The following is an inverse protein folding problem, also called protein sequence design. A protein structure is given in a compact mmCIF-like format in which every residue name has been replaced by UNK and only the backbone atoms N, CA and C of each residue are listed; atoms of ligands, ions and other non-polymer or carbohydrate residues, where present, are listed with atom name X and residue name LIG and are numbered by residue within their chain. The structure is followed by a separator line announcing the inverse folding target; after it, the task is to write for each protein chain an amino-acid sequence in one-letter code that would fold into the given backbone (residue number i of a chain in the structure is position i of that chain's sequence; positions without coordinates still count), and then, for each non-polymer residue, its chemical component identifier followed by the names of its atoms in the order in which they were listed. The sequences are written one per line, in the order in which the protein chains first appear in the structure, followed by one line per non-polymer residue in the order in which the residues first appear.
data_IF_235390077177
#
_entry.id   IF_235390077177
#
_cell.length_a   1.000
_cell.length_b   1.000
_cell.length_c   1.000
_cell.angle_alpha   90.00
_cell.angle_beta   90.00
_cell.angle_gamma   90.00
#
_symmetry.space_group_name_H-M   'P 1'
#
loop_
_entity.id
_entity.type
_entity.pdbx_description
1 polymer ?
#
# COMPACT_ATOMS: atom_id res chain seq x y z
N UNK A 1 -38.40 -38.53 -6.07
CA UNK A 1 -39.06 -37.19 -5.55
C UNK A 1 -37.81 -36.38 -5.44
N UNK A 2 -37.64 -35.36 -6.66
CA UNK A 2 -36.32 -34.69 -6.47
C UNK A 2 -36.30 -33.47 -5.04
N UNK A 3 -35.08 -33.51 -4.51
CA UNK A 3 -34.32 -32.60 -4.03
C UNK A 3 -33.18 -32.10 -4.54
N UNK A 4 -33.43 -31.44 -5.22
CA UNK A 4 -32.15 -30.16 -5.55
C UNK A 4 -32.72 -29.31 -5.88
N UNK A 5 -32.68 -28.48 -4.66
CA UNK A 5 -33.32 -26.89 -4.27
C UNK A 5 -31.96 -26.22 -4.21
N UNK A 6 -30.89 -26.72 -5.64
CA UNK A 6 -29.76 -25.65 -5.82
C UNK A 6 -30.35 -24.28 -5.62
N UNK A 7 -30.00 -23.88 -4.60
CA UNK A 7 -29.79 -21.91 -4.65
C UNK A 7 -28.99 -21.18 -5.39
N UNK A 8 -29.06 -20.31 -5.74
CA UNK A 8 -28.41 -18.93 -6.50
C UNK A 8 -26.91 -19.89 -6.91
N UNK A 9 -25.90 -19.89 -8.20
CA UNK A 9 -25.17 -20.22 -8.64
C UNK A 9 -24.04 -19.74 -7.68
N UNK A 10 -24.21 -18.62 -7.26
CA UNK A 10 -23.05 -17.88 -5.98
C UNK A 10 -23.18 -18.19 -4.49
N UNK A 11 -24.08 -18.72 -4.12
CA UNK A 11 -24.22 -19.53 -3.06
C UNK A 11 -23.59 -20.51 -3.12
N UNK A 12 -22.43 -20.54 -1.76
CA UNK A 12 -22.14 -21.91 -1.71
C UNK A 12 -22.25 -22.71 -0.38
N UNK A 13 -22.19 -24.38 -0.71
CA UNK A 13 -23.45 -24.74 -0.48
C UNK A 13 -23.25 -24.89 1.49
N UNK A 14 -22.64 -24.67 2.19
CA UNK A 14 -22.43 -24.22 3.32
C UNK A 14 -23.27 -23.35 4.19
N UNK A 15 -23.87 -22.16 3.33
CA UNK A 15 -24.58 -21.04 3.55
C UNK A 15 -26.29 -21.12 3.46
N UNK A 16 -26.85 -20.93 4.40
CA UNK A 16 -28.26 -21.31 3.97
C UNK A 16 -28.93 -19.99 3.20
N UNK A 17 -28.39 -18.80 3.34
CA UNK A 17 -28.56 -17.81 2.76
C UNK A 17 -27.25 -16.83 1.77
N UNK A 18 -27.80 -16.15 0.91
CA UNK A 18 -26.71 -15.50 0.28
C UNK A 18 -26.32 -14.05 1.38
N UNK A 19 -27.69 -13.42 1.73
CA UNK A 19 -27.28 -12.57 3.14
C UNK A 19 -26.27 -13.06 4.11
N UNK A 20 -26.64 -14.69 4.61
CA UNK A 20 -25.69 -14.84 5.91
C UNK A 20 -23.73 -15.49 5.12
N UNK A 21 -23.80 -15.43 3.86
CA UNK A 21 -22.78 -15.83 3.30
C UNK A 21 -22.17 -14.20 3.22
N UNK A 22 -22.55 -13.00 2.89
CA UNK A 22 -22.26 -11.81 2.75
C UNK A 22 -21.61 -11.50 4.35
N UNK A 23 -22.73 -12.18 5.30
CA UNK A 23 -22.19 -11.55 6.62
C UNK A 23 -20.91 -12.12 6.35
N UNK A 24 -20.78 -13.41 6.97
CA UNK A 24 -19.86 -14.22 7.06
C UNK A 24 -18.24 -13.66 6.28
N UNK A 25 -18.67 -13.10 5.45
CA UNK A 25 -17.25 -12.83 4.30
C UNK A 25 -16.65 -11.76 5.14
N UNK A 26 -17.89 -10.67 5.09
CA UNK A 26 -17.25 -9.46 5.87
C UNK A 26 -16.68 -9.56 7.31
N UNK A 27 -16.97 -10.43 8.22
CA UNK A 27 -16.85 -10.49 9.42
C UNK A 27 -15.34 -11.32 9.64
N UNK A 28 -15.52 -12.17 8.24
CA UNK A 28 -14.07 -12.43 8.27
C UNK A 28 -12.40 -11.58 7.54
N UNK A 29 -13.37 -10.79 7.02
CA UNK A 29 -12.71 -9.64 6.34
C UNK A 29 -11.90 -8.60 7.56
N UNK A 30 -13.36 -8.25 8.55
CA UNK A 30 -12.78 -7.44 9.96
C UNK A 30 -11.72 -7.83 10.47
N UNK A 31 -12.15 -8.90 11.03
CA UNK A 31 -10.73 -10.23 11.79
C UNK A 31 -9.55 -9.88 11.20
N UNK A 32 -9.47 -10.24 9.50
CA UNK A 32 -8.21 -9.90 9.03
C UNK A 32 -7.69 -8.45 9.36
N UNK A 33 -8.26 -7.66 8.82
CA UNK A 33 -8.26 -6.20 8.74
C UNK A 33 -7.84 -5.87 10.81
N UNK A 34 -8.21 -6.61 11.07
CA UNK A 34 -7.85 -6.17 12.72
C UNK A 34 -6.58 -7.02 12.99
N UNK A 35 -6.59 -8.03 12.40
CA UNK A 35 -5.07 -8.78 12.73
C UNK A 35 -3.70 -7.59 11.44
N UNK A 36 -4.03 -7.39 10.80
CA UNK A 36 -2.86 -6.62 9.96
C UNK A 36 -2.54 -5.23 10.70
N UNK A 37 -4.00 -4.53 11.18
CA UNK A 37 -3.67 -3.17 11.91
C UNK A 37 -2.56 -3.67 13.27
N UNK A 38 -2.90 -4.81 13.78
CA UNK A 38 -2.34 -5.17 15.10
C UNK A 38 -0.86 -5.41 14.47
N UNK A 39 -0.40 -6.02 13.49
CA UNK A 39 0.82 -6.69 12.37
C UNK A 39 1.85 -5.33 12.70
N UNK A 40 0.75 -4.37 11.82
CA UNK A 40 1.76 -2.84 11.78
C UNK A 40 2.25 -2.32 13.02
N UNK A 41 0.66 -1.97 13.84
CA UNK A 41 1.45 -1.71 15.40
C UNK A 41 2.02 -1.64 16.01
N UNK A 42 2.53 -2.95 15.66
CA UNK A 42 3.99 -3.77 16.52
C UNK A 42 5.15 -3.12 16.11
N UNK A 43 5.34 -2.82 14.50
CA UNK A 43 6.07 -2.65 13.77
C UNK A 43 6.32 -0.72 14.22
N UNK A 44 4.87 -0.10 14.38
CA UNK A 44 5.09 1.46 14.33
C UNK A 44 5.55 1.89 15.80
N UNK A 45 4.81 0.64 16.92
CA UNK A 45 5.47 0.81 18.39
C UNK A 45 7.09 0.54 18.51
N UNK A 46 7.52 -0.72 17.80
CA UNK A 46 8.99 -0.57 18.04
C UNK A 46 9.75 0.94 17.39
N UNK A 47 9.65 1.28 15.95
CA UNK A 47 9.89 2.80 14.89
C UNK A 47 9.88 3.82 16.40
N UNK A 48 8.84 3.73 16.79
CA UNK A 48 8.62 4.83 18.05
C UNK A 48 9.38 4.46 19.34
N UNK A 49 9.55 3.50 20.18
CA UNK A 49 10.73 2.97 20.53
C UNK A 49 12.22 3.33 20.47
N UNK A 50 12.44 3.12 19.00
CA UNK A 50 13.71 3.63 18.64
C UNK A 50 14.20 4.20 18.25
N UNK A 51 13.35 5.11 17.81
CA UNK A 51 13.00 6.64 17.52
C UNK A 51 13.71 7.77 18.94
N UNK A 52 12.71 6.92 20.36
CA UNK A 52 13.14 7.86 21.38
C UNK A 52 14.83 7.83 21.86
N UNK A 53 15.37 6.43 21.83
CA UNK A 53 16.11 5.95 22.02
C UNK A 53 17.58 6.66 21.02
N UNK A 54 17.11 7.21 19.97
CA UNK A 54 18.21 7.66 18.99
C UNK A 54 17.68 8.54 18.00
N UNK A 55 17.37 9.50 18.86
CA UNK A 55 16.45 10.95 18.07
C UNK A 55 17.62 11.64 17.26
N UNK A 56 18.91 11.69 17.61
CA UNK A 56 19.20 12.01 16.41
C UNK A 56 19.65 11.25 15.04
N UNK A 57 19.86 10.06 15.43
CA UNK A 57 20.20 8.82 14.09
C UNK A 57 18.49 8.95 12.95
N UNK A 58 17.44 8.77 14.04
CA UNK A 58 16.17 8.98 12.90
C UNK A 58 15.52 10.16 12.75
N UNK A 59 16.74 10.95 13.00
CA UNK A 59 16.44 12.35 11.86
C UNK A 59 17.02 12.74 11.10
N UNK A 60 18.09 12.39 11.12
CA UNK A 60 19.49 12.82 9.77
C UNK A 60 18.61 11.03 8.69
N UNK A 61 18.17 10.26 9.52
CA UNK A 61 17.50 9.00 8.85
C UNK A 61 16.22 9.72 7.60
N UNK A 62 15.55 10.39 8.07
CA UNK A 62 14.29 11.17 7.97
C UNK A 62 14.92 11.90 6.78
N UNK A 63 15.70 12.81 6.40
CA UNK A 63 16.44 14.01 5.44
C UNK A 63 17.14 12.92 4.88
N UNK A 64 17.20 11.99 4.70
CA UNK A 64 17.88 11.35 3.67
C UNK A 64 16.79 10.98 2.51
N UNK A 65 15.95 10.83 3.01
CA UNK A 65 14.49 9.69 2.46
C UNK A 65 13.65 11.33 1.77
N UNK A 66 13.38 11.11 0.24
CA UNK A 66 12.53 12.04 -0.47
C UNK A 66 11.20 11.97 -0.20
N UNK A 67 10.68 13.42 0.60
CA UNK A 67 9.66 13.52 1.14
C UNK A 67 8.62 14.07 -0.22
N UNK A 68 9.31 14.47 -1.09
CA UNK A 68 8.20 15.26 -2.51
C UNK A 68 7.96 14.00 -2.97
N UNK A 69 8.84 12.36 -3.08
CA UNK A 69 8.48 11.37 -3.72
C UNK A 69 7.80 10.57 -2.76
N UNK A 70 7.51 10.88 -1.56
CA UNK A 70 7.14 10.24 -1.14
C UNK A 70 5.45 10.97 -0.89
N UNK A 71 5.40 12.41 -1.06
CA UNK A 71 4.02 13.01 -0.73
C UNK A 71 3.65 12.29 -2.17
N UNK A 72 4.13 12.38 -3.35
CA UNK A 72 3.52 11.99 -4.60
C UNK A 72 2.80 10.61 -4.44
N UNK A 73 3.72 9.81 -3.90
CA UNK A 73 2.59 8.61 -3.79
C UNK A 73 1.59 8.95 -2.85
N UNK A 74 1.44 9.74 -1.65
CA UNK A 74 0.49 9.55 -1.03
C UNK A 74 -0.62 10.14 -1.65
N UNK A 75 -0.88 11.26 -2.63
CA UNK A 75 -1.55 11.56 -3.17
C UNK A 75 -2.64 10.70 -4.59
N UNK A 76 -1.41 9.80 -4.89
CA UNK A 76 -1.69 8.79 -6.02
C UNK A 76 -2.53 7.82 -4.93
N UNK A 77 -2.18 7.18 -3.56
CA UNK A 77 -2.65 5.72 -3.18
C UNK A 77 -4.61 6.77 -2.92
N UNK A 78 -4.40 8.19 -2.37
CA UNK A 78 -5.57 8.40 -1.97
C UNK A 78 -6.48 8.76 -2.90
N UNK A 79 -5.79 8.87 -3.85
CA UNK A 79 -6.58 9.36 -5.38
C UNK A 79 -6.86 7.80 -5.74
N UNK A 80 -6.21 6.50 -5.67
CA UNK A 80 -6.26 4.72 -5.74
C UNK A 80 -7.24 4.33 -5.00
N UNK A 81 -7.82 4.82 -3.71
CA UNK A 81 -8.44 4.58 -2.55
C UNK A 81 -9.94 5.31 -3.41
N UNK A 82 -10.18 6.50 -3.63
CA UNK A 82 -11.73 6.90 -3.96
C UNK A 82 -11.92 6.48 -4.82
N UNK A 83 -10.93 5.87 -6.29
CA UNK A 83 -11.56 5.08 -7.33
C UNK A 83 -11.98 3.89 -7.19
N UNK A 84 -11.27 2.70 -6.19
CA UNK A 84 -11.94 1.30 -5.06
C UNK A 84 -13.21 1.93 -4.99
N UNK A 85 -13.50 3.18 -3.99
CA UNK A 85 -14.52 3.02 -3.15
C UNK A 85 -15.78 3.31 -4.61
N UNK A 86 -15.71 4.27 -5.55
CA UNK A 86 -16.07 4.72 -6.69
C UNK A 86 -16.79 3.38 -7.56
N UNK A 87 -15.18 2.12 -7.20
CA UNK A 87 -15.32 0.86 -8.00
C UNK A 87 -16.95 0.27 -7.23
N UNK A 88 -16.93 0.39 -6.23
CA UNK A 88 -17.93 -0.85 -4.93
C UNK A 88 -19.04 0.08 -5.07
N UNK A 89 -19.41 1.23 -5.14
CA UNK A 89 -20.92 2.21 -5.54
C UNK A 89 -21.04 1.34 -6.83
N UNK A 90 -20.53 1.90 -8.13
CA UNK A 90 -20.50 1.71 -9.13
C UNK A 90 -21.13 -0.34 -9.66
N UNK A 91 -20.82 -0.90 -8.99
CA UNK A 91 -20.90 -2.65 -8.15
C UNK A 91 -22.10 -2.40 -7.23
N UNK A 92 -22.29 -2.05 -6.72
CA UNK A 92 -23.51 -2.07 -5.61
C UNK A 92 -24.84 -1.45 -6.44
N UNK A 93 -24.22 -0.56 -7.18
CA UNK A 93 -26.06 -0.06 -7.89
C UNK A 93 -25.70 -0.55 -9.19
N UNK A 94 -25.40 -1.66 -10.02
CA UNK A 94 -25.04 -2.73 -10.72
C UNK A 94 -25.64 -2.44 -12.73
N UNK A 95 -26.29 -3.19 -13.18
CA UNK A 95 -26.44 -2.98 -14.19
C UNK A 95 -28.19 -2.42 -14.26
N UNK A 96 -28.89 -1.75 -14.48
CA UNK A 96 -30.18 -1.60 -14.73
C UNK A 96 -30.87 -1.97 -15.99
N UNK A 97 -31.91 -2.67 -16.40
CA UNK A 97 -32.82 -3.66 -16.79
C UNK A 97 -33.50 -2.45 -17.67
N UNK A 98 -33.59 -2.33 -18.78
CA UNK A 98 -34.26 -0.80 -20.10
C UNK A 98 -33.38 0.04 -19.95
N UNK A 99 -32.62 0.02 -19.46
CA UNK A 99 -31.98 1.21 -19.93
C UNK A 99 -30.30 0.91 -20.87
N UNK A 100 -30.30 1.68 -22.44
CA UNK A 100 -29.50 1.05 -23.37
C UNK A 100 -27.68 1.28 -22.67
N UNK A 101 -26.87 0.12 -23.17
CA UNK A 101 -25.82 -0.24 -22.49
C UNK A 101 -25.05 1.73 -22.65
N UNK A 102 -25.60 1.96 -23.54
CA UNK A 102 -24.78 3.62 -24.03
C UNK A 102 -25.05 4.68 -22.74
N UNK A 103 -25.97 4.28 -22.39
CA UNK A 103 -26.55 5.38 -20.94
C UNK A 103 -26.58 4.53 -19.46
N UNK A 104 -26.19 3.46 -19.71
CA UNK A 104 -25.98 2.89 -18.07
C UNK A 104 -24.88 3.56 -17.61
N UNK A 105 -23.80 4.46 -18.74
CA UNK A 105 -22.27 5.22 -18.08
C UNK A 105 -23.25 5.97 -17.42
N UNK A 106 -24.57 6.55 -17.03
CA UNK A 106 -24.99 7.62 -16.25
C UNK A 106 -25.18 7.15 -14.38
N UNK A 107 -25.53 6.08 -14.38
CA UNK A 107 -26.15 5.30 -13.45
C UNK A 107 -25.68 3.82 -12.96
N UNK A 108 -24.50 3.68 -13.34
CA UNK A 108 -24.00 2.58 -12.72
C UNK A 108 -23.29 1.44 -13.48
N UNK A 109 -23.00 0.58 -12.74
CA UNK A 109 -22.87 -1.16 -13.35
C UNK A 109 -21.36 -1.61 -13.90
N UNK A 110 -20.98 -2.90 -14.90
CA UNK A 110 -20.22 -3.45 -15.02
C UNK A 110 -18.71 -2.80 -15.35
N UNK A 111 -19.02 -1.67 -16.50
CA UNK A 111 -18.04 -0.78 -17.24
C UNK A 111 -17.69 -0.17 -15.87
N UNK A 112 -18.19 0.40 -15.73
CA UNK A 112 -17.55 1.31 -14.69
C UNK A 112 -17.17 0.73 -13.54
N UNK A 113 -17.20 0.13 -12.88
CA UNK A 113 -16.93 -0.81 -11.91
C UNK A 113 -15.08 -1.17 -12.66
N UNK A 114 -15.43 -1.89 -13.59
CA UNK A 114 -13.59 -2.22 -14.16
C UNK A 114 -13.23 -0.87 -14.68
N UNK A 115 -13.78 0.25 -14.77
CA UNK A 115 -13.00 1.42 -15.45
C UNK A 115 -12.48 2.15 -14.24
N UNK A 116 -12.91 2.00 -13.04
CA UNK A 116 -12.45 2.69 -11.12
C UNK A 116 -11.67 1.33 -11.24
N UNK A 117 -11.81 0.37 -11.25
CA UNK A 117 -10.88 -1.00 -11.09
C UNK A 117 -9.44 -0.16 -11.48
N UNK A 118 -9.79 -0.59 -13.22
CA UNK A 118 -8.24 -0.06 -13.85
C UNK A 118 -7.35 1.53 -13.72
N UNK A 119 -8.05 2.06 -13.12
CA UNK A 119 -7.62 3.44 -12.50
C UNK A 119 -7.11 2.93 -11.69
N UNK A 120 -7.17 2.23 -10.31
CA UNK A 120 -7.00 2.10 -9.14
C UNK A 120 -5.34 1.20 -8.93
N UNK A 121 -5.56 0.31 -10.40
CA UNK A 121 -4.60 -0.49 -10.76
C UNK A 121 -3.21 0.21 -11.15
N UNK A 122 -3.88 1.13 -12.24
CA UNK A 122 -2.98 2.41 -13.19
C UNK A 122 -2.13 2.85 -11.42
N UNK A 123 -3.22 3.51 -10.64
CA UNK A 123 -2.23 4.76 -9.46
C UNK A 123 -1.41 3.22 -8.44
N UNK A 124 -1.67 2.15 -8.35
CA UNK A 124 -0.82 1.35 -7.48
C UNK A 124 0.38 0.96 -8.32
N UNK A 125 0.02 0.59 -9.41
CA UNK A 125 1.37 0.77 -10.54
C UNK A 125 2.44 1.83 -10.35
N UNK A 126 1.79 2.88 -10.27
CA UNK A 126 2.66 4.32 -10.26
C UNK A 126 3.10 4.32 -9.14
N UNK A 127 2.52 4.02 -7.65
CA UNK A 127 3.15 3.80 -6.44
C UNK A 127 4.28 3.05 -6.33
N UNK A 128 4.03 1.83 -7.47
CA UNK A 128 4.82 0.86 -7.17
C UNK A 128 6.03 1.06 -7.64
N UNK A 129 6.19 2.16 -9.31
CA UNK A 129 7.60 2.58 -10.07
C UNK A 129 7.93 3.38 -9.08
N UNK A 130 7.41 4.26 -8.42
CA UNK A 130 8.00 5.16 -7.79
C UNK A 130 8.50 4.97 -6.37
N UNK A 131 8.12 3.91 -6.02
CA UNK A 131 9.29 2.64 -4.88
C UNK A 131 10.24 2.31 -4.89
N UNK A 132 10.10 1.73 -6.63
CA UNK A 132 11.49 1.04 -7.25
C UNK A 132 12.28 1.91 -7.31
N UNK A 133 12.31 3.46 -8.15
CA UNK A 133 13.22 4.04 -8.44
C UNK A 133 14.00 4.59 -6.91
N UNK A 134 13.13 4.77 -6.52
CA UNK A 134 13.38 4.93 -4.79
C UNK A 134 14.40 4.29 -4.12
N UNK A 135 14.30 2.82 -3.89
CA UNK A 135 14.74 1.58 -3.73
C UNK A 135 16.01 1.52 -4.14
N UNK A 136 16.26 1.18 -5.64
CA UNK A 136 17.19 1.59 -6.53
C UNK A 136 18.26 2.21 -6.28
N UNK A 137 17.88 3.98 -6.25
CA UNK A 137 18.86 5.08 -5.60
C UNK A 137 19.25 4.30 -4.40
N UNK A 138 18.52 4.10 -3.65
CA UNK A 138 19.21 3.75 -1.88
C UNK A 138 19.55 2.47 -1.81
N UNK A 139 20.06 1.64 -2.97
CA UNK A 139 20.47 0.66 -3.12
C UNK A 139 22.42 1.27 -3.63
N UNK A 140 21.74 1.88 -4.50
CA UNK A 140 23.06 2.43 -5.38
C UNK A 140 23.85 3.18 -4.52
N UNK A 141 23.77 3.72 -4.12
CA UNK A 141 24.48 4.71 -2.91
C UNK A 141 24.63 4.32 -1.32
N UNK A 142 24.46 2.48 -1.67
CA UNK A 142 24.62 1.94 -0.52
C UNK A 142 24.07 2.41 1.12
N UNK A 143 23.26 3.26 1.21
CA UNK A 143 21.87 2.77 1.80
C UNK A 143 21.50 1.91 2.64
N UNK A 144 21.75 0.52 2.53
CA UNK A 144 21.58 -0.53 2.73
C UNK A 144 20.89 -1.03 4.23
N UNK A 145 19.79 -2.27 4.35
CA UNK A 145 19.48 -2.21 5.74
C UNK A 145 20.37 -3.51 6.47
N UNK A 146 21.02 -2.92 7.70
CA UNK A 146 21.19 -3.37 8.71
C UNK A 146 22.75 -3.81 8.71
N UNK A 147 23.70 -4.63 8.71
CA UNK A 147 25.12 -5.10 8.74
C UNK A 147 25.40 -4.37 7.18
N UNK A 148 24.70 -4.22 5.98
CA UNK A 148 25.27 -3.75 4.54
C UNK A 148 25.29 -2.17 4.65
N UNK A 149 24.22 -1.60 5.92
CA UNK A 149 24.81 -0.17 5.71
C UNK A 149 26.00 0.42 5.79
N UNK A 150 26.30 0.93 4.61
CA UNK A 150 27.87 1.76 4.34
C UNK A 150 28.98 0.72 3.58
N UNK A 151 28.36 -0.36 3.40
CA UNK A 151 29.22 -1.50 4.06
C UNK A 151 30.50 -1.07 2.60
N UNK A 152 31.73 -1.05 2.80
CA UNK A 152 33.06 -0.97 2.31
C UNK A 152 33.30 -1.97 0.95
N UNK A 153 32.33 -2.60 0.92
CA UNK A 153 32.64 -3.03 -0.56
C UNK A 153 32.08 -2.29 -1.95
N UNK A 154 31.03 -1.49 -1.56
CA UNK A 154 31.36 -0.41 -2.53
C UNK A 154 32.72 0.60 -2.63
N UNK A 155 33.50 0.45 -3.24
CA UNK A 155 34.87 0.67 -3.48
C UNK A 155 34.43 2.64 -2.89
N UNK A 156 34.73 3.15 -1.84
CA UNK A 156 34.76 4.42 -1.27
C UNK A 156 35.29 5.63 -2.46
N UNK A 157 36.24 5.25 -3.43
CA UNK A 157 36.11 6.03 -4.49
C UNK A 157 35.40 5.57 -5.99
N UNK A 158 34.59 4.66 -5.69
CA UNK A 158 33.69 4.65 -7.01
C UNK A 158 32.71 6.05 -6.64
N UNK A 159 32.09 6.27 -7.29
CA UNK A 159 30.62 7.32 -7.67
C UNK A 159 29.40 7.43 -6.23
N UNK A 160 28.69 5.95 -6.58
CA UNK A 160 28.74 5.23 -5.17
C UNK A 160 28.56 6.22 -3.42
N UNK A 161 29.72 5.80 -3.71
CA UNK A 161 30.72 6.51 -2.27
C UNK A 161 31.17 7.50 -2.01
N UNK A 162 30.68 8.57 -3.19
CA UNK A 162 30.80 10.14 -3.30
C UNK A 162 29.38 9.90 -2.74
N UNK A 163 28.48 9.97 -3.54
CA UNK A 163 27.32 10.82 -3.54
C UNK A 163 26.59 10.39 -2.09
N UNK A 164 27.17 8.89 -1.14
CA UNK A 164 26.64 8.89 0.00
C UNK A 164 27.32 9.81 1.04
N UNK A 165 28.79 9.82 0.45
CA UNK A 165 28.61 11.19 1.92
C UNK A 165 28.27 11.98 1.72
N UNK A 166 28.05 12.42 0.63
CA UNK A 166 27.50 14.00 0.12
C UNK A 166 25.93 13.90 0.71
N UNK A 167 25.19 12.95 0.52
CA UNK A 167 23.82 13.00 1.12
C UNK A 167 23.54 12.80 2.52
N UNK A 168 24.83 12.01 3.18
CA UNK A 168 25.14 11.69 4.25
C UNK A 168 25.26 13.24 5.26
N UNK A 169 25.81 14.57 4.58
CA UNK A 169 27.08 15.50 5.21
C UNK A 169 25.56 16.52 4.76
N UNK A 170 24.79 16.42 3.45
CA UNK A 170 23.24 17.42 3.64
C UNK A 170 22.43 17.05 4.70
N UNK A 171 22.35 15.60 4.73
CA UNK A 171 21.13 15.19 5.95
C UNK A 171 21.72 15.66 7.49
N UNK A 172 22.86 15.29 7.76
CA UNK A 172 23.66 15.59 8.80
C UNK A 172 23.37 17.29 8.75
N UNK A 173 23.97 18.26 8.29
CA UNK A 173 23.57 19.48 8.21
C UNK A 173 22.14 20.35 8.50
N UNK A 174 21.19 19.28 7.99
CA UNK A 174 20.06 19.73 8.16
C UNK A 174 19.17 19.18 9.27
N UNK A 175 19.81 18.38 9.98
CA UNK A 175 19.61 17.84 11.66
C UNK A 175 20.17 18.29 12.57
N UNK A 176 21.55 18.67 12.30
CA UNK A 176 22.12 19.30 12.97
C UNK A 176 22.50 21.01 12.96
N UNK A 177 21.40 21.87 13.63
CA UNK A 177 21.70 23.21 13.13
C UNK A 177 22.92 23.52 14.15
N UNK A 178 23.61 22.98 14.80
CA UNK A 178 24.62 23.50 15.70
C UNK A 178 26.34 23.14 15.23
N UNK A 179 26.62 22.64 14.26
CA UNK A 179 28.25 22.43 13.61
C UNK A 179 28.49 20.90 13.95
N UNK A 180 27.99 20.00 14.14
CA UNK A 180 28.76 18.67 14.31
C UNK A 180 29.26 18.12 13.15
N UNK A 181 30.45 17.96 13.80
CA UNK A 181 31.17 17.02 12.10
C UNK A 181 30.29 15.88 11.51
N UNK A 182 30.26 16.09 10.29
CA UNK A 182 29.99 15.08 9.09
C UNK A 182 30.44 13.53 9.36
N UNK A 183 29.91 13.08 10.93
CA UNK A 183 29.95 11.65 10.82
C UNK A 183 28.95 11.02 11.57
N UNK A 184 28.90 9.43 10.33
CA UNK A 184 27.69 8.97 10.13
C UNK A 184 27.46 8.07 11.31
N UNK A 185 26.14 8.53 12.24
CA UNK A 185 25.39 8.34 12.99
C UNK A 185 25.64 6.65 13.43
N UNK A 186 25.40 6.39 14.25
CA UNK A 186 26.23 4.23 14.15
C UNK A 186 24.63 3.66 14.19
N UNK A 187 23.64 4.51 14.87
CA UNK A 187 22.35 3.68 14.59
C UNK A 187 21.37 4.05 13.32
N UNK A 188 21.91 4.84 12.52
CA UNK A 188 21.70 4.65 11.22
C UNK A 188 21.16 4.14 10.67
N UNK A 189 21.80 2.70 10.60
CA UNK A 189 21.73 1.76 9.96
C UNK A 189 20.61 0.46 10.50
N UNK A 190 19.88 1.23 11.58
CA UNK A 190 18.62 0.59 12.46
C UNK A 190 17.20 1.75 11.81
N UNK A 191 17.82 2.50 11.74
CA UNK A 191 16.64 3.38 11.35
C UNK A 191 16.62 2.62 9.79
N UNK A 192 17.39 2.75 8.53
CA UNK A 192 17.35 1.83 6.85
C UNK A 192 16.77 0.62 7.30
N UNK A 193 17.37 0.09 8.28
CA UNK A 193 16.69 -1.51 8.74
C UNK A 193 14.87 -1.50 8.76
N UNK A 194 14.76 -0.84 9.67
CA UNK A 194 13.36 -0.33 9.92
C UNK A 194 12.61 0.36 9.03
N UNK A 195 13.14 0.77 8.04
CA UNK A 195 12.05 1.56 6.96
C UNK A 195 12.47 0.92 6.08
N UNK A 196 13.66 -0.19 5.58
CA UNK A 196 13.14 -1.14 4.36
C UNK A 196 12.27 -2.25 5.42
N UNK A 197 12.09 -2.64 6.27
CA UNK A 197 10.84 -3.84 6.72
C UNK A 197 9.61 -3.21 6.36
N UNK A 198 9.40 -1.91 6.90
CA UNK A 198 8.42 -1.45 7.05
C UNK A 198 7.40 -0.93 5.56
N UNK A 199 8.12 -0.52 4.72
CA UNK A 199 7.94 -0.18 3.63
C UNK A 199 7.47 -1.43 2.38
N UNK A 200 8.73 -2.40 3.06
CA UNK A 200 8.97 -3.31 1.83
C UNK A 200 7.77 -4.20 1.94
N UNK A 201 7.46 -4.48 3.45
CA UNK A 201 6.11 -5.61 4.02
C UNK A 201 4.94 -4.60 3.47
N UNK A 202 4.92 -3.21 3.38
CA UNK A 202 3.67 -2.48 3.01
C UNK A 202 3.55 -2.81 1.32
N UNK A 203 5.03 -2.84 0.67
CA UNK A 203 4.90 -2.68 -0.84
C UNK A 203 4.26 -4.49 -0.98
N UNK A 204 4.90 -5.37 -0.86
CA UNK A 204 4.09 -6.62 -0.74
C UNK A 204 2.68 -7.00 -0.65
N UNK A 205 1.96 -6.08 0.47
CA UNK A 205 0.58 -5.93 1.03
C UNK A 205 -0.14 -5.03 -0.59
N UNK A 206 0.19 -4.07 -1.49
CA UNK A 206 0.23 -3.09 -2.39
C UNK A 206 0.27 -4.50 -3.56
N UNK A 207 1.34 -5.45 -4.00
CA UNK A 207 1.61 -6.41 -4.96
C UNK A 207 0.25 -7.22 -4.66
N UNK A 208 -0.13 -8.00 -3.39
CA UNK A 208 -1.11 -8.86 -3.10
C UNK A 208 -2.12 -8.12 -3.63
N UNK A 209 -2.48 -6.86 -3.04
CA UNK A 209 -3.81 -6.52 -3.75
C UNK A 209 -4.23 -5.86 -5.36
N UNK A 210 -2.95 -5.64 -5.94
CA UNK A 210 -2.61 -5.62 -7.16
C UNK A 210 -3.14 -7.11 -7.88
N UNK A 211 -2.69 -8.09 -7.51
CA UNK A 211 -3.07 -9.28 -8.17
C UNK A 211 -4.35 -9.56 -7.71
N UNK A 212 -5.07 -9.06 -6.38
CA UNK A 212 -6.71 -9.30 -6.07
C UNK A 212 -7.19 -8.72 -7.15
N UNK A 213 -7.00 -7.47 -7.47
CA UNK A 213 -7.87 -6.44 -8.27
C UNK A 213 -7.93 -7.15 -9.43
N UNK A 214 -6.83 -7.44 -10.22
CA UNK A 214 -6.43 -7.92 -11.83
C UNK A 214 -7.44 -9.62 -11.77
N UNK A 215 -7.42 -10.27 -10.37
CA UNK A 215 -8.75 -11.33 -10.29
C UNK A 215 -9.99 -10.65 -10.28
N UNK A 216 -9.83 -9.83 -9.30
CA UNK A 216 -11.62 -9.26 -9.74
C UNK A 216 -12.08 -8.70 -11.09
N UNK A 217 -10.98 -7.78 -11.37
CA UNK A 217 -11.16 -7.40 -13.23
C UNK A 217 -11.72 -8.56 -13.83
N UNK A 218 -11.19 -9.75 -13.80
CA UNK A 218 -11.42 -10.62 -14.78
C UNK A 218 -12.21 -11.57 -14.89
N UNK A 219 -12.96 -11.83 -13.43
CA UNK A 219 -14.56 -12.02 -13.12
C UNK A 219 -15.62 -10.76 -13.12
N UNK A 220 -15.28 -9.53 -13.34
CA UNK A 220 -16.18 -8.16 -13.60
C UNK A 220 -16.29 -8.48 -15.07
N UNK A 221 -15.23 -8.82 -15.83
CA UNK A 221 -15.21 -8.86 -17.28
C UNK A 221 -16.09 -9.96 -17.45
N UNK A 222 -16.12 -11.26 -17.03
CA UNK A 222 -16.71 -12.70 -17.38
C UNK A 222 -18.42 -12.45 -17.06
N UNK A 223 -18.45 -11.68 -16.36
CA UNK A 223 -20.12 -11.53 -15.99
C UNK A 223 -20.69 -12.31 -15.07
N UNK A 224 -19.42 -12.49 -13.66
CA UNK A 224 -19.41 -12.99 -12.86
C UNK A 224 -20.44 -11.98 -11.76
N UNK A 225 -20.11 -10.91 -11.46
CA UNK A 225 -20.43 -9.52 -10.68
C UNK A 225 -22.03 -8.85 -11.10
N UNK A 226 -22.65 -9.32 -10.31
CA UNK A 226 -24.30 -8.63 -10.72
C UNK A 226 -24.38 -7.92 -9.47
N UNK A 227 -25.54 -6.86 -9.56
CA UNK A 227 -26.11 -5.90 -8.31
C UNK A 227 -26.32 -7.37 -6.67
N UNK A 228 -26.48 -8.03 -7.05
CA UNK A 228 -26.72 -9.25 -6.17
C UNK A 228 -25.75 -10.02 -5.49
N UNK A 229 -24.46 -10.03 -6.11
CA UNK A 229 -23.21 -10.65 -6.13
C UNK A 229 -21.96 -9.42 -6.09
N UNK A 230 -21.65 -8.19 -5.19
CA UNK A 230 -20.88 -7.65 -5.89
C UNK A 230 -19.82 -8.09 -4.16
N UNK A 231 -19.90 -8.75 -3.57
CA UNK A 231 -19.50 -9.24 -1.87
C UNK A 231 -17.88 -9.07 -2.15
N UNK A 232 -17.23 -9.68 -3.41
CA UNK A 232 -16.13 -9.78 -3.87
C UNK A 232 -15.30 -8.12 -4.06
N UNK A 233 -16.28 -7.13 -4.78
CA UNK A 233 -15.74 -5.84 -4.99
C UNK A 233 -15.22 -5.00 -3.19
N UNK A 234 -16.43 -5.21 -2.78
CA UNK A 234 -16.73 -4.68 -1.11
C UNK A 234 -15.57 -5.43 -0.56
N UNK A 235 -15.06 -6.80 -0.32
CA UNK A 235 -14.02 -7.24 0.51
C UNK A 235 -12.70 -6.77 0.55
N UNK A 236 -12.98 -6.61 -1.21
CA UNK A 236 -11.51 -5.97 -1.84
C UNK A 236 -11.12 -4.70 -1.80
N UNK A 237 -12.51 -3.74 -1.42
CA UNK A 237 -11.87 -2.40 -1.33
C UNK A 237 -11.67 -2.22 0.51
N UNK A 238 -12.30 -2.88 1.03
CA UNK A 238 -11.93 -3.00 2.47
C UNK A 238 -10.39 -3.15 3.06
N UNK A 239 -9.88 -3.82 1.72
CA UNK A 239 -8.35 -4.61 2.63
C UNK A 239 -7.82 -3.59 1.76
N UNK A 240 -8.03 -2.69 0.30
CA UNK A 240 -7.40 -1.72 -0.68
C UNK A 240 -7.33 -0.42 -0.11
N UNK A 241 -8.75 0.13 1.16
CA UNK A 241 -8.21 0.87 2.23
C UNK A 241 -7.85 0.89 3.30
N UNK A 242 -7.39 -0.65 4.03
CA UNK A 242 -6.37 -0.41 4.71
C UNK A 242 -5.07 -0.48 4.92
N UNK A 243 -4.88 -0.99 3.40
CA UNK A 243 -3.28 -0.82 2.94
C UNK A 243 -3.04 0.70 2.35
N UNK A 244 -3.77 1.27 2.29
CA UNK A 244 -3.92 3.10 1.73
C UNK A 244 -4.21 3.47 3.07
N UNK A 245 -4.77 3.80 4.04
CA UNK A 245 -4.44 3.54 5.69
C UNK A 245 -3.19 3.48 5.70
N UNK A 246 -2.58 2.36 5.77
CA UNK A 246 -0.92 2.32 7.04
C UNK A 246 -0.21 3.22 5.77
N UNK A 247 -0.20 3.36 4.38
CA UNK A 247 0.98 4.31 3.97
C UNK A 247 0.74 5.60 4.77
N UNK A 248 -0.68 6.10 4.55
CA UNK A 248 -1.16 7.22 5.08
C UNK A 248 -0.34 7.95 6.70
N UNK A 249 0.09 6.72 7.24
CA UNK A 249 0.48 6.80 8.73
C UNK A 249 2.65 6.74 8.30
N UNK A 250 2.63 5.47 8.16
CA UNK A 250 3.70 5.46 6.99
C UNK A 250 4.54 6.32 6.59
N UNK A 251 3.93 7.70 6.01
CA UNK A 251 4.78 8.57 5.14
C UNK A 251 5.55 9.99 5.85
N UNK A 252 4.30 10.02 6.77
CA UNK A 252 4.53 11.13 7.68
C UNK A 252 5.70 10.83 8.95
N UNK A 253 5.62 9.65 9.51
CA UNK A 253 5.90 9.22 10.62
C UNK A 253 7.63 8.98 9.78
N UNK A 254 8.19 8.66 8.72
CA UNK A 254 9.68 7.95 8.20
C UNK A 254 10.02 9.40 7.40
N UNK A 255 9.28 10.16 6.87
CA UNK A 255 9.52 11.03 5.53
C UNK A 255 9.14 12.88 6.35
N UNK A 256 8.51 12.86 6.83
CA UNK A 256 8.10 14.33 7.57
C UNK A 256 8.88 14.42 9.52
N UNK A 257 8.71 13.71 10.16
CA UNK A 257 8.53 13.61 11.48
C UNK A 257 10.04 13.70 11.79
N UNK A 258 11.41 14.97 11.93
CA UNK A 258 12.34 14.83 12.72
C UNK A 258 12.35 15.05 13.94
#
# INVERSE_FOLDING_TARGET
MAHADHGPKYLAHHFDTPKQQFESAKLGMWLFLAQEILFFSGLFVAYGVFRTWYPESFSVGSHLLDWKMGALNTVVLLFSSFTAAMAVRAAQIGEQTGVPEKDQHKLGGRKWTSIFLIITFFCAAGFMVVKYLEYSHKIHVGTLPGQFFGHPGFDMASVAGAEFYEEMEKAGALAYESGGHATVPFHLRTFFGIYFVMTGLHGIHVLIGMGLLLWILKRNASGEFSAEYNTPVDIFALYWHLVDLIWIFLFPLLYLID
#
